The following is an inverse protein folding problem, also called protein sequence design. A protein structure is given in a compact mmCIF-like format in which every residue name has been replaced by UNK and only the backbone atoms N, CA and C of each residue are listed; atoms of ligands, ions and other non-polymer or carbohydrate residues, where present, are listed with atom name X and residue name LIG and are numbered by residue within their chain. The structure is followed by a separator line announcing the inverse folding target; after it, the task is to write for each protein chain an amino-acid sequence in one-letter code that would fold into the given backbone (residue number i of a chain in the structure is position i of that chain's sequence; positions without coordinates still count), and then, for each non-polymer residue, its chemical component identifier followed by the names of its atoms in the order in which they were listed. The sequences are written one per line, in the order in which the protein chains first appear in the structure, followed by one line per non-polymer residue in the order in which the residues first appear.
data_IF_971047794093
#
_entry.id   IF_971047794093
#
_cell.length_a   1.000
_cell.length_b   1.000
_cell.length_c   1.000
_cell.angle_alpha   90.00
_cell.angle_beta   90.00
_cell.angle_gamma   90.00
#
_symmetry.space_group_name_H-M   'P 1'
#
loop_
_entity.id
_entity.type
_entity.pdbx_description
1 polymer ?
#
# COMPACT_ATOMS: atom_id res chain seq x y z
N UNK A 1 -21.48 -9.77 39.00
CA UNK A 1 -22.16 -10.62 37.65
C UNK A 1 -21.86 -10.18 36.18
N UNK A 2 -22.41 -8.63 35.80
CA UNK A 2 -22.48 -8.38 34.80
C UNK A 2 -21.28 -8.15 34.32
N UNK A 3 -20.26 -7.71 35.19
CA UNK A 3 -18.94 -7.33 34.49
C UNK A 3 -18.34 -8.31 33.54
N UNK A 4 -18.00 -9.69 34.59
CA UNK A 4 -17.86 -10.66 33.83
C UNK A 4 -17.90 -11.10 32.63
N UNK A 5 -19.26 -10.78 32.33
CA UNK A 5 -19.73 -11.11 31.31
C UNK A 5 -19.47 -9.69 29.52
N UNK A 6 -19.80 -8.88 30.14
CA UNK A 6 -18.96 -7.83 29.22
C UNK A 6 -17.95 -8.22 28.86
N UNK A 7 -16.86 -8.15 29.73
CA UNK A 7 -15.47 -8.48 29.63
C UNK A 7 -15.24 -10.06 28.75
N UNK A 8 -15.97 -10.77 28.86
CA UNK A 8 -16.09 -12.11 27.93
C UNK A 8 -16.47 -12.16 26.82
N UNK A 9 -17.22 -10.93 26.35
CA UNK A 9 -17.74 -10.58 25.32
C UNK A 9 -16.74 -9.97 24.27
N UNK A 10 -16.16 -8.77 25.19
CA UNK A 10 -15.29 -7.79 24.62
C UNK A 10 -13.98 -8.92 24.15
N UNK A 11 -13.61 -10.06 25.07
CA UNK A 11 -12.49 -10.45 24.29
C UNK A 11 -13.38 -12.02 23.10
N UNK A 12 -13.66 -12.02 23.20
CA UNK A 12 -14.30 -12.75 21.84
C UNK A 12 -14.53 -12.14 20.78
N UNK A 13 -15.02 -10.96 20.65
CA UNK A 13 -14.97 -9.95 19.94
C UNK A 13 -13.71 -9.29 19.10
N UNK A 14 -12.57 -9.47 20.34
CA UNK A 14 -11.18 -9.36 19.53
C UNK A 14 -10.55 -10.41 19.18
N UNK A 15 -10.36 -11.54 19.67
CA UNK A 15 -10.59 -12.92 18.84
C UNK A 15 -10.81 -13.19 17.72
N UNK A 16 -12.15 -12.86 17.23
CA UNK A 16 -13.08 -12.68 15.90
C UNK A 16 -12.20 -11.69 15.34
N UNK A 17 -12.14 -10.59 15.96
CA UNK A 17 -10.94 -9.46 14.89
C UNK A 17 -9.74 -10.04 14.68
N UNK A 18 -9.12 -10.07 15.42
CA UNK A 18 -7.66 -10.76 15.12
C UNK A 18 -7.99 -12.09 13.99
N UNK A 19 -8.80 -13.19 14.12
CA UNK A 19 -9.38 -14.44 13.03
C UNK A 19 -9.26 -13.82 11.73
N UNK A 20 -10.06 -12.70 11.38
CA UNK A 20 -10.39 -11.57 10.22
C UNK A 20 -9.54 -11.47 9.45
N UNK A 21 -8.72 -10.47 10.63
CA UNK A 21 -6.90 -9.91 9.47
C UNK A 21 -6.18 -10.97 9.60
N UNK A 22 -5.91 -11.98 10.35
CA UNK A 22 -5.29 -13.36 9.98
C UNK A 22 -5.72 -13.89 8.14
N UNK A 23 -7.35 -14.29 8.37
CA UNK A 23 -7.70 -14.77 7.46
C UNK A 23 -7.24 -13.30 5.62
N UNK A 24 -7.20 -12.38 5.91
CA UNK A 24 -7.39 -11.13 5.32
C UNK A 24 -5.83 -11.32 4.47
N UNK A 25 -5.25 -11.03 5.42
CA UNK A 25 -3.63 -11.48 5.69
C UNK A 25 -2.97 -12.58 4.68
N UNK A 26 -3.54 -14.09 4.81
CA UNK A 26 -3.29 -15.34 4.30
C UNK A 26 -3.81 -15.70 3.21
N UNK A 27 -4.90 -14.65 2.70
CA UNK A 27 -6.14 -14.52 1.50
C UNK A 27 -5.01 -13.56 0.13
N UNK A 28 -3.95 -13.11 0.47
CA UNK A 28 -3.55 -11.82 0.23
C UNK A 28 -4.01 -10.37 -0.29
N UNK A 29 -5.27 -10.50 0.72
CA UNK A 29 -6.04 -9.52 0.36
C UNK A 29 -5.53 -8.16 1.12
N UNK A 30 -4.99 -8.72 1.79
CA UNK A 30 -4.51 -7.09 3.11
C UNK A 30 -2.88 -8.02 3.31
N UNK A 31 -2.05 -6.85 2.55
CA UNK A 31 -0.53 -7.23 2.57
C UNK A 31 0.18 -5.63 3.25
N UNK A 32 1.43 -6.07 4.03
CA UNK A 32 2.05 -5.13 4.69
C UNK A 32 3.61 -5.10 4.00
N UNK A 33 3.90 -3.85 3.64
CA UNK A 33 5.45 -3.56 3.60
C UNK A 33 6.39 -2.40 4.13
N UNK A 34 7.60 -2.53 4.45
CA UNK A 34 8.03 -1.83 4.67
C UNK A 34 8.42 -0.74 3.57
N UNK A 35 8.52 0.40 4.02
CA UNK A 35 8.71 1.90 3.52
C UNK A 35 10.48 1.74 3.32
N UNK A 36 10.84 1.92 2.04
CA UNK A 36 11.92 2.01 1.84
C UNK A 36 12.55 3.35 0.88
N UNK A 37 13.37 4.06 1.16
CA UNK A 37 14.02 5.28 0.60
C UNK A 37 13.15 6.37 1.21
N UNK A 38 13.31 7.65 0.31
CA UNK A 38 12.61 8.67 0.57
C UNK A 38 11.63 9.77 -0.77
N UNK A 39 11.52 8.80 -1.57
CA UNK A 39 10.42 9.25 -2.75
C UNK A 39 9.46 9.31 -1.90
N UNK A 40 8.73 9.45 -0.55
CA UNK A 40 7.22 9.74 -0.34
C UNK A 40 7.92 10.33 0.76
N UNK A 41 8.49 11.47 0.93
CA UNK A 41 8.88 11.97 2.19
C UNK A 41 7.45 13.64 1.63
N UNK A 42 6.67 13.98 2.67
CA UNK A 42 7.18 13.65 4.15
C UNK A 42 5.93 12.35 4.24
N UNK A 43 5.08 12.22 3.68
CA UNK A 43 3.88 11.51 4.23
C UNK A 43 4.68 10.14 4.57
N UNK A 44 5.13 9.10 3.68
CA UNK A 44 6.03 8.49 3.72
C UNK A 44 7.52 8.55 4.12
N UNK A 45 7.90 7.43 5.40
CA UNK A 45 9.58 7.48 5.86
C UNK A 45 10.04 6.33 5.55
N UNK A 46 11.19 6.30 5.83
CA UNK A 46 12.21 4.83 5.81
C UNK A 46 11.61 4.51 6.76
N UNK A 47 11.43 3.17 7.22
CA UNK A 47 10.61 2.21 7.86
C UNK A 47 9.79 2.18 8.54
N UNK A 48 8.83 2.73 8.15
CA UNK A 48 7.50 2.93 8.05
C UNK A 48 6.63 2.16 7.36
N UNK A 49 5.57 1.07 8.23
CA UNK A 49 4.83 0.11 8.03
C UNK A 49 3.53 0.36 7.27
N UNK A 50 3.55 0.40 5.88
CA UNK A 50 1.99 0.16 5.70
C UNK A 50 1.00 -0.93 5.37
N UNK A 51 -0.23 -0.62 5.03
CA UNK A 51 -1.11 -1.73 4.68
C UNK A 51 -1.30 -1.62 3.43
N UNK A 52 -1.38 -2.49 2.60
CA UNK A 52 -1.44 -2.45 1.37
C UNK A 52 -3.05 -3.70 0.51
N UNK A 53 -3.81 -2.87 0.48
CA UNK A 53 -5.06 -3.85 0.16
C UNK A 53 -5.14 -4.35 -1.41
N UNK A 54 -5.09 -5.16 -2.09
CA UNK A 54 -5.68 -5.62 -3.26
C UNK A 54 -6.92 -4.72 -3.89
N UNK A 55 -6.56 -4.21 -4.70
CA UNK A 55 -7.93 -3.26 -5.79
C UNK A 55 -8.03 -3.48 -6.90
N UNK A 56 -8.86 -3.56 -7.25
CA UNK A 56 -9.97 -3.22 -8.73
C UNK A 56 -8.97 -2.52 -9.51
N UNK A 57 -8.25 -2.57 -11.18
CA UNK A 57 -7.88 -1.07 -11.35
C UNK A 57 -8.85 0.08 -12.23
N UNK A 58 -10.22 -0.25 -11.90
CA UNK A 58 -11.34 0.98 -12.39
C UNK A 58 -11.50 1.03 -10.71
N UNK A 59 -10.94 1.02 -9.66
CA UNK A 59 -11.33 1.33 -8.42
C UNK A 59 -9.96 2.58 -7.87
N UNK A 60 -8.95 2.51 -8.46
CA UNK A 60 -7.95 3.13 -8.46
C UNK A 60 -8.51 4.75 -8.69
N UNK A 61 -7.75 5.28 -7.98
CA UNK A 61 -7.85 6.68 -8.04
C UNK A 61 -6.85 7.82 -8.30
N UNK A 62 -6.68 8.81 -8.69
CA UNK A 62 -6.03 10.18 -8.87
C UNK A 62 -5.96 10.40 -7.16
N UNK A 63 -4.59 10.53 -6.82
CA UNK A 63 -4.16 10.94 -5.10
C UNK A 63 -3.79 9.58 -4.51
N UNK A 64 -4.67 8.70 -5.22
CA UNK A 64 -4.07 7.51 -4.14
C UNK A 64 -2.94 6.89 -4.58
N UNK A 65 -2.46 6.01 -3.20
CA UNK A 65 -0.82 5.78 -3.13
C UNK A 65 -1.08 4.53 -3.44
N UNK A 66 -0.71 3.60 -4.41
CA UNK A 66 -0.17 2.27 -5.39
C UNK A 66 0.90 1.72 -4.91
N UNK A 67 1.09 0.50 -4.94
CA UNK A 67 2.76 -0.24 -4.68
C UNK A 67 2.26 -1.03 -6.18
N UNK A 68 3.45 -1.17 -7.03
CA UNK A 68 4.07 -1.87 -8.22
C UNK A 68 5.39 -2.24 -8.39
N UNK A 69 5.08 -2.94 -9.27
CA UNK A 69 6.47 -3.97 -9.82
C UNK A 69 6.92 -2.53 -10.96
N UNK A 70 8.47 -2.31 -10.35
CA UNK A 70 8.91 -1.70 -11.05
C UNK A 70 9.97 -2.77 -12.28
N UNK A 71 10.82 -2.51 -13.06
CA UNK A 71 11.04 -2.80 -14.61
C UNK A 71 12.12 -3.72 -13.50
N UNK A 72 13.11 -3.56 -12.49
CA UNK A 72 14.03 -4.58 -12.17
C UNK A 72 13.17 -5.68 -11.33
N UNK A 73 11.50 -5.64 -11.07
CA UNK A 73 11.18 -6.25 -10.02
C UNK A 73 10.93 -5.52 -8.36
N UNK A 74 11.81 -4.78 -8.16
CA UNK A 74 11.57 -4.08 -7.16
C UNK A 74 10.03 -3.24 -6.94
N UNK A 75 9.60 -3.53 -5.43
CA UNK A 75 8.58 -3.02 -5.13
C UNK A 75 8.49 -1.35 -4.98
N UNK A 76 7.63 -0.57 -5.59
CA UNK A 76 7.41 0.79 -5.48
C UNK A 76 6.64 1.37 -5.04
N UNK A 77 6.32 2.30 -4.16
CA UNK A 77 5.22 2.82 -3.66
C UNK A 77 5.17 4.27 -3.88
N UNK A 78 4.70 4.72 -4.77
CA UNK A 78 4.03 5.89 -5.28
C UNK A 78 2.81 6.27 -5.41
N UNK A 79 2.38 7.37 -5.68
CA UNK A 79 0.94 8.40 -5.66
C UNK A 79 0.98 8.36 -7.47
N UNK A 80 -0.87 8.18 -7.55
CA UNK A 80 -1.06 8.13 -8.92
C UNK A 80 -1.43 9.56 -9.20
N UNK A 81 -0.70 9.90 -10.10
CA UNK A 81 -1.02 11.68 -10.38
C UNK A 81 -1.99 11.91 -12.13
N UNK A 82 -1.65 10.65 -12.65
CA UNK A 82 -2.80 10.75 -13.75
C UNK A 82 -3.33 9.02 -14.08
N UNK A 83 -4.24 8.83 -14.91
CA UNK A 83 -4.89 8.02 -15.20
C UNK A 83 -5.30 7.67 -16.95
N UNK A 84 -4.55 7.20 -17.67
CA UNK A 84 -5.09 6.66 -18.82
C UNK A 84 -5.89 5.42 -18.92
N UNK A 85 -6.53 5.30 -19.89
CA UNK A 85 -7.63 4.03 -20.31
C UNK A 85 -7.40 3.56 -21.67
N UNK A 86 -6.73 2.79 -22.19
CA UNK A 86 -6.14 2.38 -23.34
C UNK A 86 -6.70 0.91 -23.99
N UNK A 87 -7.10 0.45 -24.79
CA UNK A 87 -7.14 -0.73 -25.33
C UNK A 87 -7.52 -1.84 -23.82
N UNK A 88 -8.44 -1.31 -23.19
CA UNK A 88 -9.41 -1.92 -22.08
C UNK A 88 -7.89 -1.72 -20.96
N UNK A 89 -7.17 -1.45 -20.89
CA UNK A 89 -5.98 -1.13 -19.91
C UNK A 89 -6.17 -0.28 -19.05
N UNK A 90 -5.92 0.01 -18.18
CA UNK A 90 -5.48 1.44 -17.14
C UNK A 90 -3.81 1.28 -17.05
N UNK A 91 -3.10 2.34 -17.28
CA UNK A 91 -2.07 2.91 -16.97
C UNK A 91 -2.28 3.74 -16.14
N UNK A 92 -1.25 3.68 -14.73
CA UNK A 92 -1.37 5.05 -13.89
C UNK A 92 0.44 5.43 -14.02
N UNK A 93 0.01 6.96 -14.29
CA UNK A 93 1.22 7.74 -14.05
C UNK A 93 1.60 7.80 -12.58
N UNK A 94 2.04 7.57 -12.18
CA UNK A 94 2.90 7.30 -10.97
C UNK A 94 3.63 8.73 -9.95
N UNK A 95 4.08 9.42 -9.39
CA UNK A 95 5.56 10.14 -8.75
C UNK A 95 5.35 9.93 -7.47
N UNK A 96 6.74 10.03 -6.65
CA UNK A 96 6.55 9.87 -5.51
C UNK A 96 6.59 11.44 -4.88
N UNK A 97 6.22 11.59 -3.94
CA UNK A 97 5.50 13.05 -3.25
C UNK A 97 7.19 13.90 -3.30
N UNK A 98 8.02 13.31 -3.01
CA UNK A 98 9.15 13.93 -2.88
C UNK A 98 10.49 14.09 -4.27
N UNK A 99 9.98 13.46 -5.28
CA UNK A 99 10.33 13.12 -6.58
C UNK A 99 9.99 14.37 -7.50
N UNK A 100 11.11 15.12 -8.55
CA UNK A 100 10.78 16.37 -9.35
C UNK A 100 9.66 15.54 -10.26
N UNK A 101 9.71 14.84 -11.00
CA UNK A 101 8.79 14.11 -11.89
C UNK A 101 7.83 12.93 -12.23
N UNK A 102 7.32 12.31 -12.68
CA UNK A 102 6.65 11.43 -12.97
C UNK A 102 7.63 10.27 -13.05
N UNK A 103 7.07 9.34 -12.93
CA UNK A 103 8.02 7.69 -12.63
C UNK A 103 8.13 7.10 -14.73
N UNK A 104 8.17 8.08 -15.52
CA UNK A 104 8.31 7.81 -16.39
C UNK A 104 9.43 6.53 -16.76
N UNK A 105 10.86 6.18 -15.92
CA UNK A 105 11.89 5.26 -15.83
C UNK A 105 10.79 4.06 -16.09
N UNK A 106 9.83 3.99 -15.49
CA UNK A 106 9.43 2.28 -14.87
C UNK A 106 8.16 2.03 -15.82
N UNK A 107 8.05 3.00 -17.07
CA UNK A 107 6.92 2.86 -17.95
C UNK A 107 7.29 2.77 -19.13
N UNK A 108 8.81 3.36 -19.36
CA UNK A 108 9.06 3.38 -21.04
C UNK A 108 8.35 4.16 -21.92
N UNK A 109 8.24 3.58 -22.74
CA UNK A 109 7.17 3.90 -24.29
C UNK A 109 5.63 3.76 -23.53
N UNK A 110 5.12 3.51 -22.82
CA UNK A 110 3.89 2.67 -21.93
C UNK A 110 3.35 4.40 -21.72
N UNK A 111 2.11 4.37 -21.66
CA UNK A 111 1.56 6.17 -20.86
C UNK A 111 1.54 5.94 -19.41
N UNK A 112 2.07 4.93 -19.00
CA UNK A 112 2.32 4.45 -17.24
C UNK A 112 1.92 3.38 -17.22
N UNK A 113 2.50 3.32 -15.78
CA UNK A 113 2.24 1.69 -14.82
C UNK A 113 1.06 0.91 -15.69
N UNK A 114 1.31 -0.17 -16.30
CA UNK A 114 0.02 -1.02 -16.81
C UNK A 114 -0.58 -1.85 -15.53
N UNK A 115 -2.26 -1.85 -15.74
CA UNK A 115 -2.74 -2.21 -14.38
C UNK A 115 -2.38 -3.55 -13.61
N UNK A 116 -1.81 -4.73 -14.51
CA UNK A 116 -0.76 -6.08 -14.26
C UNK A 116 0.17 -5.78 -13.20
N UNK A 117 1.00 -4.92 -13.32
CA UNK A 117 1.89 -4.71 -12.32
C UNK A 117 1.65 -3.78 -10.85
N UNK A 118 0.37 -3.56 -10.82
CA UNK A 118 -0.51 -3.07 -9.48
C UNK A 118 0.15 -4.30 -8.75
N UNK A 119 0.60 -4.35 -7.59
CA UNK A 119 -0.01 -5.04 -6.60
C UNK A 119 -1.16 -4.73 -5.83
N UNK A 120 -1.31 -3.56 -5.11
CA UNK A 120 -2.60 -3.12 -4.37
C UNK A 120 -2.46 -1.44 -4.11
N UNK A 121 -3.19 -1.24 -3.52
CA UNK A 121 -3.16 0.44 -3.18
C UNK A 121 -2.80 0.25 -1.80
N UNK A 122 -2.21 1.91 -0.89
CA UNK A 122 -1.93 1.51 0.26
C UNK A 122 -3.61 2.05 1.05
N UNK A 123 -3.62 1.45 1.97
CA UNK A 123 -4.89 1.67 2.98
C UNK A 123 -4.46 3.41 3.48
N UNK A 124 -5.47 4.03 3.14
CA UNK A 124 -5.57 5.61 3.41
C UNK A 124 -7.49 5.73 3.93
N UNK A 125 -7.83 6.82 4.73
CA UNK A 125 -8.96 7.07 5.15
C UNK A 125 -8.75 8.75 5.29
N UNK A 126 -9.54 9.02 4.28
CA UNK A 126 -9.96 10.79 4.57
C UNK A 126 -8.58 11.47 4.70
N UNK A 127 -7.15 10.63 3.37
CA UNK A 127 -6.17 11.11 2.99
C UNK A 127 -5.04 11.02 4.13
N UNK A 128 -5.35 10.62 5.58
CA UNK A 128 -4.59 9.79 6.28
C UNK A 128 -4.05 8.41 5.96
N UNK A 129 -3.09 8.13 5.22
CA UNK A 129 -2.33 7.11 5.04
C UNK A 129 -2.45 6.30 6.26
N UNK A 130 -2.75 4.78 6.82
CA UNK A 130 -2.72 3.58 7.89
C UNK A 130 -1.24 3.71 7.67
N UNK A 131 -0.72 3.85 9.00
CA UNK A 131 1.00 3.50 8.91
C UNK A 131 1.05 3.45 10.59
N UNK A 132 2.25 2.31 10.31
CA UNK A 132 3.16 1.99 11.76
C UNK A 132 4.32 2.71 12.00
N UNK A 133 4.83 4.04 12.35
CA UNK A 133 5.79 4.53 11.72
C UNK A 133 7.00 3.92 12.64
N UNK A 134 8.37 3.76 11.81
CA UNK A 134 9.27 3.83 12.43
C UNK A 134 9.70 2.07 12.83
N UNK A 135 8.54 1.42 13.25
CA UNK A 135 8.60 -0.22 13.46
C UNK A 135 9.65 -0.73 12.75
N UNK A 136 9.41 -0.56 11.48
CA UNK A 136 9.98 -1.43 10.01
C UNK A 136 11.67 -1.13 10.04
N UNK A 137 12.49 0.05 10.45
CA UNK A 137 13.64 0.02 10.73
C UNK A 137 14.39 -1.28 11.84
N UNK A 138 13.63 -1.82 12.18
CA UNK A 138 14.34 -2.83 13.39
C UNK A 138 14.79 -4.30 12.21
N UNK A 139 13.49 -4.35 11.13
CA UNK A 139 13.82 -5.53 10.23
C UNK A 139 14.74 -4.94 8.81
N UNK A 140 15.01 -3.65 8.97
CA UNK A 140 16.28 -3.29 7.66
C UNK A 140 18.19 -3.11 8.32
N UNK A 141 17.42 -3.31 9.66
CA UNK A 141 18.79 -3.46 9.93
C UNK A 141 19.42 -5.00 10.25
N UNK A 142 18.45 -5.78 9.89
CA UNK A 142 18.93 -7.38 9.68
C UNK A 142 18.68 -7.53 8.50
N UNK A 143 19.19 -6.68 7.00
CA UNK A 143 19.58 -7.21 5.75
C UNK A 143 20.93 -8.10 5.94
N UNK A 144 20.61 -9.29 5.83
CA UNK A 144 21.79 -10.32 4.99
C UNK A 144 21.78 -10.18 3.81
#
# INVERSE_FOLDING_TARGET
MFVKKTALLGLALFIVLLCILGLLVLSGELMLAVVRGRSMIPLLRQGDIVFIVRTKPEEIKIGEIIVFRGRGGELIIHRVVNIVFINNTYYYVTKGDNNPGPDVWHFGSMPGIPSDKVVGKVVDIDDFVLKIPYIGEITLMFKW
#
